data_IF_688960231465
#
_entry.id   IF_688960231465
#
_cell.length_a   1.000
_cell.length_b   1.000
_cell.length_c   1.000
_cell.angle_alpha   90.00
_cell.angle_beta   90.00
_cell.angle_gamma   90.00
#
_symmetry.space_group_name_H-M   'P 1'
#
loop_
_entity.id
_entity.type
_entity.pdbx_description
1 polymer ?
#
# COMPACT_ATOMS: atom_id res chain seq x y z
N UNK A 1 19.69 1.65 -13.85
CA UNK A 1 19.13 3.12 -14.50
C UNK A 1 18.50 3.46 -12.89
N UNK A 2 17.69 2.91 -12.44
CA UNK A 2 17.48 3.13 -10.48
C UNK A 2 18.33 3.37 -9.65
N UNK A 3 19.50 2.39 -10.13
CA UNK A 3 20.49 2.36 -9.03
C UNK A 3 21.95 3.61 -8.69
N UNK A 4 21.98 4.24 -10.21
CA UNK A 4 22.67 5.34 -10.34
C UNK A 4 21.93 6.79 -9.22
N UNK A 5 20.54 6.39 -9.02
CA UNK A 5 20.07 7.87 -8.75
C UNK A 5 20.58 8.12 -7.04
N UNK A 6 20.58 9.98 -7.09
CA UNK A 6 21.13 10.14 -5.59
C UNK A 6 20.27 9.77 -4.74
N UNK A 7 21.10 8.89 -3.49
CA UNK A 7 20.52 8.65 -2.14
C UNK A 7 20.23 9.95 -1.80
N UNK A 8 18.94 9.73 -0.71
CA UNK A 8 18.82 11.05 0.18
C UNK A 8 20.01 11.59 0.59
N UNK A 9 20.10 13.10 0.21
CA UNK A 9 21.00 13.75 1.17
C UNK A 9 21.27 13.99 2.98
N UNK A 10 22.32 13.39 3.26
CA UNK A 10 22.13 12.81 4.86
C UNK A 10 21.66 14.33 5.65
N UNK A 11 21.73 15.73 5.09
CA UNK A 11 21.29 16.96 5.80
C UNK A 11 19.84 16.80 5.80
N UNK A 12 19.49 16.15 4.46
CA UNK A 12 17.55 16.10 3.90
C UNK A 12 17.03 15.11 5.21
N UNK A 13 17.40 13.77 5.50
CA UNK A 13 17.27 12.98 6.42
C UNK A 13 16.99 13.44 7.47
N UNK A 14 18.26 14.69 8.43
CA UNK A 14 18.46 14.46 9.34
C UNK A 14 17.43 15.52 9.51
N UNK A 15 17.15 16.76 8.96
CA UNK A 15 16.40 17.70 8.99
C UNK A 15 14.94 17.79 8.56
N UNK A 16 14.97 16.83 7.72
CA UNK A 16 13.45 17.15 7.06
C UNK A 16 12.52 15.49 7.61
N UNK A 17 13.26 14.26 7.29
CA UNK A 17 12.64 13.25 7.65
C UNK A 17 12.40 12.69 9.08
N UNK A 18 13.86 12.54 9.86
CA UNK A 18 13.68 12.55 11.60
C UNK A 18 12.83 13.41 12.39
N UNK A 19 13.10 14.99 11.87
CA UNK A 19 12.58 15.75 13.00
C UNK A 19 10.80 15.84 13.01
N UNK A 20 10.74 15.49 12.01
CA UNK A 20 8.94 15.41 11.85
C UNK A 20 8.12 14.05 11.92
N UNK A 21 8.28 13.43 13.02
CA UNK A 21 8.05 11.87 13.27
C UNK A 21 6.19 12.10 13.33
N UNK A 22 5.44 11.46 12.75
CA UNK A 22 4.41 10.92 12.84
C UNK A 22 3.85 9.67 12.74
N UNK A 23 2.71 9.01 13.36
CA UNK A 23 2.41 7.90 13.01
C UNK A 23 1.59 7.48 11.35
N UNK A 24 1.27 8.58 11.06
CA UNK A 24 0.70 8.54 9.67
C UNK A 24 1.85 8.67 8.63
N UNK A 25 2.43 7.82 8.17
CA UNK A 25 3.74 7.49 7.42
C UNK A 25 3.23 8.37 5.86
N UNK A 26 2.35 8.43 5.35
CA UNK A 26 1.79 8.86 4.18
C UNK A 26 1.89 10.46 4.42
N UNK A 27 1.18 11.20 5.56
CA UNK A 27 1.53 12.64 6.22
C UNK A 27 3.40 13.15 6.10
N UNK A 28 4.21 11.88 6.46
CA UNK A 28 5.19 12.23 6.50
C UNK A 28 6.11 11.94 5.01
N UNK A 29 5.75 11.46 4.10
CA UNK A 29 5.94 11.67 2.82
C UNK A 29 5.30 12.85 1.92
N UNK A 30 4.18 13.02 2.63
CA UNK A 30 3.64 14.09 1.68
C UNK A 30 4.65 15.25 2.16
N UNK A 31 4.93 15.64 3.46
CA UNK A 31 5.48 16.73 3.38
C UNK A 31 7.07 16.77 2.96
N UNK A 32 8.18 15.47 2.91
CA UNK A 32 9.02 15.49 2.78
C UNK A 32 9.37 15.64 1.22
N UNK A 33 7.94 15.02 0.45
CA UNK A 33 7.94 15.40 -1.54
C UNK A 33 8.29 16.89 -1.40
N UNK A 34 7.10 17.58 -0.62
CA UNK A 34 6.65 18.78 -0.91
C UNK A 34 8.18 19.77 -0.57
N UNK A 35 8.87 19.18 0.38
CA UNK A 35 10.41 20.08 1.03
C UNK A 35 11.77 19.55 -0.36
N UNK A 36 11.83 18.72 -0.95
CA UNK A 36 12.40 18.22 -1.76
C UNK A 36 12.47 19.43 -3.00
N UNK A 37 11.39 19.75 -3.38
CA UNK A 37 11.32 21.11 -3.81
C UNK A 37 12.62 22.33 -3.60
N UNK A 38 12.93 22.22 -2.35
CA UNK A 38 14.01 23.22 -2.04
C UNK A 38 15.30 22.52 -2.12
N UNK A 39 15.64 21.46 -2.25
CA UNK A 39 17.03 20.47 -3.25
C UNK A 39 17.04 20.30 -4.65
N UNK A 40 15.95 20.79 -5.17
CA UNK A 40 16.12 20.59 -6.62
C UNK A 40 16.79 21.99 -7.24
N UNK A 41 17.17 21.91 -7.85
CA UNK A 41 18.09 23.07 -8.84
C UNK A 41 17.25 23.55 -9.52
N UNK A 42 16.23 23.14 -10.17
CA UNK A 42 14.98 23.79 -11.12
C UNK A 42 13.98 23.31 -11.13
N UNK A 43 13.27 23.26 -9.87
CA UNK A 43 12.12 22.90 -9.10
C UNK A 43 11.03 23.54 -10.04
N UNK A 44 11.30 24.21 -10.49
CA UNK A 44 9.62 25.11 -11.64
C UNK A 44 9.82 24.87 -13.23
N UNK A 45 10.73 24.13 -13.24
CA UNK A 45 10.90 23.79 -14.75
C UNK A 45 9.89 22.75 -15.37
N UNK A 46 8.91 22.83 -16.00
CA UNK A 46 7.55 22.15 -16.20
C UNK A 46 8.28 21.60 -17.79
N UNK A 47 9.08 21.45 -18.05
CA UNK A 47 9.56 20.99 -19.60
C UNK A 47 9.29 19.04 -18.93
N UNK A 48 8.97 18.71 -20.35
CA UNK A 48 9.02 17.16 -20.17
C UNK A 48 9.87 16.56 -19.61
N UNK A 49 11.55 16.72 -20.00
CA UNK A 49 12.72 16.45 -19.92
C UNK A 49 12.92 16.78 -18.32
N UNK A 50 12.32 17.69 -17.64
CA UNK A 50 12.98 18.18 -15.92
C UNK A 50 11.64 17.11 -15.74
N UNK A 51 10.50 17.14 -15.72
CA UNK A 51 9.41 16.98 -15.12
C UNK A 51 9.69 15.00 -14.77
N UNK A 52 9.83 14.59 -16.45
CA UNK A 52 10.61 13.03 -15.84
C UNK A 52 11.78 12.86 -15.14
N UNK A 53 12.82 13.79 -15.49
CA UNK A 53 13.73 13.37 -14.57
C UNK A 53 13.13 13.53 -13.15
N UNK A 54 12.56 14.52 -12.34
CA UNK A 54 12.06 14.90 -11.04
C UNK A 54 11.14 13.32 -10.48
N UNK A 55 10.48 13.08 -11.31
CA UNK A 55 9.52 12.03 -11.39
C UNK A 55 10.29 10.25 -11.36
N UNK A 56 11.47 10.20 -11.75
CA UNK A 56 12.33 9.16 -11.66
C UNK A 56 12.79 9.46 -10.46
N UNK A 57 13.57 10.43 -9.71
CA UNK A 57 13.63 10.81 -8.85
C UNK A 57 12.79 10.71 -7.80
N UNK A 58 11.85 10.96 -7.30
CA UNK A 58 10.30 10.32 -6.49
C UNK A 58 10.85 9.41 -6.32
N UNK A 59 10.18 8.46 -7.73
CA UNK A 59 10.31 7.05 -7.49
C UNK A 59 11.64 6.33 -6.75
N UNK A 60 12.59 6.76 -6.93
CA UNK A 60 13.60 6.14 -6.16
C UNK A 60 13.83 6.63 -4.71
N UNK A 61 13.43 7.85 -4.42
CA UNK A 61 13.47 8.78 -3.15
C UNK A 61 12.15 8.01 -2.13
N UNK A 62 11.07 8.05 -2.43
CA UNK A 62 10.17 7.34 -1.97
C UNK A 62 10.26 6.40 -1.06
N UNK A 63 10.48 5.91 -1.42
CA UNK A 63 10.95 4.10 -0.64
C UNK A 63 11.73 4.49 0.48
N UNK A 64 12.88 5.30 0.65
CA UNK A 64 13.74 5.60 1.45
C UNK A 64 12.82 6.43 2.55
N UNK A 65 12.30 7.31 1.74
CA UNK A 65 11.70 8.79 2.39
C UNK A 65 10.36 7.64 3.74
N UNK A 66 9.65 6.95 3.22
CA UNK A 66 8.81 6.36 3.90
C UNK A 66 9.56 5.11 4.95
N UNK A 67 10.34 4.43 4.51
CA UNK A 67 11.25 3.43 5.42
C UNK A 67 11.75 4.36 6.42
N UNK A 68 12.62 5.42 6.20
CA UNK A 68 13.08 6.04 7.78
C UNK A 68 12.40 7.07 8.38
N UNK A 69 11.03 7.64 7.61
CA UNK A 69 10.13 7.88 8.26
C UNK A 69 9.34 6.86 9.61
N UNK A 70 9.34 5.71 8.82
CA UNK A 70 9.03 4.77 10.17
C UNK A 70 10.10 4.45 10.85
N UNK A 71 11.26 4.37 10.43
CA UNK A 71 12.31 3.95 11.93
C UNK A 71 12.05 5.10 12.38
N UNK A 72 12.38 6.59 12.01
CA UNK A 72 12.03 7.69 12.67
C UNK A 72 10.88 7.79 13.70
N UNK A 73 9.59 7.41 13.86
CA UNK A 73 8.05 7.21 14.21
C UNK A 73 8.56 6.35 15.50
N UNK A 74 9.02 5.11 14.86
CA UNK A 74 9.12 3.79 15.86
C UNK A 74 10.36 4.17 17.09
N UNK A 75 11.62 5.05 16.53
CA UNK A 75 12.56 5.24 17.46
C UNK A 75 12.04 6.35 18.44
N UNK A 76 11.15 6.95 18.23
CA UNK A 76 11.04 8.75 19.23
C UNK A 76 9.80 8.67 19.80
N UNK A 77 8.60 7.70 18.94
CA UNK A 77 7.54 7.63 19.50
C UNK A 77 7.43 6.21 20.19
N UNK A 78 8.11 5.55 19.67
CA UNK A 78 7.84 3.46 20.61
C UNK A 78 9.10 3.35 21.14
N UNK A 79 10.30 4.01 21.17
CA UNK A 79 11.28 3.60 22.16
C UNK A 79 11.82 2.85 21.42
N UNK A 80 11.86 2.54 20.22
CA UNK A 80 12.52 1.13 19.91
C UNK A 80 13.74 1.94 19.24
N UNK A 81 14.81 0.59 18.32
CA UNK A 81 16.03 1.39 18.45
C UNK A 81 15.89 1.74 17.26
N UNK A 82 16.83 2.81 16.67
CA UNK A 82 17.30 3.35 15.24
C UNK A 82 17.78 2.76 14.59
N UNK A 83 17.32 2.41 13.42
CA UNK A 83 18.05 1.81 12.27
C UNK A 83 17.98 2.85 11.05
N UNK A 84 19.31 2.74 10.90
CA UNK A 84 19.08 3.81 9.29
C UNK A 84 20.55 2.92 8.29
N UNK A 85 19.66 2.35 6.97
CA UNK A 85 20.33 1.64 6.22
C UNK A 85 20.34 2.40 4.99
N UNK A 86 21.47 2.77 4.12
CA UNK A 86 21.42 2.65 2.91
C UNK A 86 20.81 1.88 1.52
N UNK A 87 20.22 2.44 0.59
CA UNK A 87 20.65 1.87 -0.30
C UNK A 87 21.33 0.98 -0.95
N UNK A 88 21.38 -0.26 -1.43
CA UNK A 88 22.65 -0.74 -1.93
C UNK A 88 22.58 -0.95 -3.70
N UNK A 89 23.70 -0.16 -4.26
CA UNK A 89 23.72 -0.39 -5.70
C UNK A 89 24.15 -1.62 -6.47
N UNK A 90 22.76 -2.36 -7.13
CA UNK A 90 22.75 -3.47 -7.86
C UNK A 90 21.57 -4.27 -7.37
N UNK A 91 20.73 -3.76 -6.14
CA UNK A 91 19.63 -4.43 -5.71
C UNK A 91 18.44 -3.49 -6.90
N UNK A 92 17.54 -4.64 -6.78
CA UNK A 92 16.13 -4.22 -6.78
C UNK A 92 15.37 -3.27 -6.04
N UNK A 93 14.46 -2.50 -6.68
CA UNK A 93 13.37 -1.46 -5.97
C UNK A 93 12.96 -2.31 -4.47
N UNK A 94 12.59 -3.58 -4.58
CA UNK A 94 11.59 -4.41 -3.73
C UNK A 94 12.61 -4.89 -2.38
N UNK A 95 13.90 -5.19 -2.88
CA UNK A 95 15.08 -6.02 -2.34
C UNK A 95 15.45 -4.75 -1.16
N UNK A 96 16.13 -3.50 -1.88
CA UNK A 96 16.33 -2.02 -1.07
C UNK A 96 15.37 -1.84 -0.27
N UNK A 97 13.98 -1.49 -0.37
CA UNK A 97 13.05 -1.78 0.65
C UNK A 97 12.84 -2.46 1.80
N UNK A 98 13.02 -3.49 1.64
CA UNK A 98 13.39 -4.93 2.73
C UNK A 98 14.87 -4.96 2.98
N UNK A 99 15.70 -4.70 2.56
CA UNK A 99 16.69 -4.32 3.46
C UNK A 99 17.01 -3.43 4.53
N UNK A 100 16.64 -2.39 3.83
CA UNK A 100 16.69 -0.73 4.94
C UNK A 100 15.38 -1.05 5.86
N UNK A 101 13.97 -1.87 5.87
CA UNK A 101 13.36 -2.05 6.65
C UNK A 101 13.20 -2.94 7.77
N UNK A 102 14.44 -4.10 7.32
CA UNK A 102 14.58 -5.04 8.52
C UNK A 102 16.03 -4.64 9.39
N UNK A 103 15.44 -4.83 10.20
CA UNK A 103 16.37 -4.52 11.75
C UNK A 103 17.73 -5.27 11.28
N UNK A 104 17.75 -6.47 10.59
CA UNK A 104 18.78 -7.88 10.26
C UNK A 104 19.01 -7.50 8.61
N UNK A 105 18.26 -6.53 8.14
CA UNK A 105 18.25 -6.93 6.39
C UNK A 105 18.19 -8.12 5.51
N UNK A 106 17.51 -8.94 6.43
CA UNK A 106 17.58 -10.43 5.80
C UNK A 106 16.40 -10.56 4.67
N UNK A 107 15.89 -10.72 3.83
CA UNK A 107 14.82 -11.28 3.12
C UNK A 107 14.81 -12.54 2.41
N UNK A 108 14.39 -13.07 2.17
CA UNK A 108 14.09 -14.00 0.63
C UNK A 108 14.03 -13.45 -0.34
N UNK A 109 14.34 -14.81 -1.46
CA UNK A 109 13.98 -14.28 -3.02
C UNK A 109 12.68 -13.92 -3.11
N UNK A 110 12.06 -14.61 -2.84
CA UNK A 110 10.44 -14.90 -2.73
C UNK A 110 9.90 -13.59 -2.26
N UNK A 111 10.15 -13.50 -1.09
CA UNK A 111 9.40 -11.72 -0.31
C UNK A 111 10.15 -10.55 -1.05
N UNK A 112 10.94 -10.50 -1.83
CA UNK A 112 11.95 -9.39 -2.96
C UNK A 112 10.97 -9.67 -3.98
N UNK A 113 10.49 -10.69 -4.81
CA UNK A 113 9.86 -10.93 -6.09
C UNK A 113 8.28 -10.46 -5.97
N UNK A 114 7.72 -11.30 -4.50
CA UNK A 114 6.63 -10.94 -4.31
C UNK A 114 6.12 -9.67 -4.00
N UNK A 115 7.28 -8.63 -3.31
CA UNK A 115 7.31 -7.17 -3.36
C UNK A 115 7.04 -6.60 -4.93
N UNK A 116 8.15 -6.73 -5.30
CA UNK A 116 8.70 -5.91 -6.62
C UNK A 116 7.10 -6.25 -8.03
N UNK A 117 6.62 -8.00 -7.64
CA UNK A 117 5.48 -7.84 -8.14
C UNK A 117 4.35 -6.91 -8.29
N UNK A 118 4.11 -7.02 -6.57
CA UNK A 118 2.85 -5.95 -5.76
C UNK A 118 3.31 -4.57 -6.13
N UNK A 119 4.72 -4.09 -6.32
CA UNK A 119 4.82 -2.60 -7.02
C UNK A 119 4.52 -2.66 -8.22
N UNK A 120 4.81 -3.40 -9.34
CA UNK A 120 4.41 -3.58 -10.68
C UNK A 120 2.98 -3.03 -10.72
N UNK A 121 1.83 -4.34 -10.24
CA UNK A 121 0.68 -4.20 -9.84
C UNK A 121 0.21 -2.93 -9.85
N UNK A 122 0.82 -2.12 -8.94
CA UNK A 122 0.32 -1.16 -8.42
C UNK A 122 0.48 0.15 -8.62
N UNK A 123 1.54 0.24 -9.88
CA UNK A 123 2.19 1.22 -10.53
C UNK A 123 0.97 1.72 -11.65
N UNK A 124 -0.14 1.07 -12.30
CA UNK A 124 -0.71 1.99 -12.84
C UNK A 124 -2.54 1.34 -12.68
N UNK A 125 -3.54 2.05 -12.27
CA UNK A 125 -4.63 1.82 -12.19
C UNK A 125 -5.85 2.22 -12.87
N UNK A 126 -5.56 2.67 -14.10
CA UNK A 126 -6.34 4.04 -14.79
C UNK A 126 -6.99 5.46 -14.73
N UNK A 127 -7.28 5.74 -14.99
CA UNK A 127 -7.05 7.41 -14.72
C UNK A 127 -8.59 7.90 -13.99
N UNK A 128 -9.27 6.64 -13.30
CA UNK A 128 -10.35 6.95 -12.85
C UNK A 128 -10.37 7.30 -11.48
N UNK A 129 -9.33 7.26 -10.83
CA UNK A 129 -9.36 7.34 -9.79
C UNK A 129 -8.78 8.55 -9.06
N UNK A 130 -9.24 9.09 -7.71
CA UNK A 130 -8.96 10.66 -7.24
C UNK A 130 -7.48 10.99 -7.05
N UNK A 131 -6.76 10.00 -6.52
CA UNK A 131 -5.32 10.35 -7.04
C UNK A 131 -4.64 11.23 -7.94
N UNK A 132 -5.08 10.77 -9.30
CA UNK A 132 -4.72 10.69 -10.65
C UNK A 132 -5.64 12.03 -10.81
N UNK A 133 -7.34 11.91 -10.61
CA UNK A 133 -7.84 13.93 -10.84
C UNK A 133 -7.20 14.61 -10.11
N UNK A 134 -6.98 14.38 -9.05
CA UNK A 134 -5.47 15.70 -8.30
C UNK A 134 -5.11 15.94 -8.89
N UNK A 135 -4.21 14.83 -9.62
CA UNK A 135 -2.73 15.38 -9.77
C UNK A 135 -3.24 16.18 -11.74
N UNK A 136 -4.28 15.33 -12.30
CA UNK A 136 -4.62 16.10 -13.52
C UNK A 136 -4.97 17.63 -12.80
N UNK A 137 -5.85 17.95 -12.43
CA UNK A 137 -6.00 19.08 -11.71
C UNK A 137 -5.53 20.21 -10.91
N UNK A 138 -4.59 19.69 -10.53
CA UNK A 138 -2.87 20.66 -9.71
C UNK A 138 -2.30 21.21 -10.75
N UNK A 139 -1.38 20.03 -11.88
CA UNK A 139 -0.85 20.23 -13.25
C UNK A 139 -1.12 20.86 -13.97
N UNK A 140 -2.72 21.30 -13.99
CA UNK A 140 -3.43 21.92 -14.63
C UNK A 140 -2.86 23.23 -15.20
N UNK A 141 -2.82 24.07 -13.60
CA UNK A 141 -2.30 25.15 -13.37
C UNK A 141 -0.91 25.86 -13.65
N UNK A 142 -0.10 24.99 -14.16
CA UNK A 142 1.19 24.67 -14.50
C UNK A 142 2.36 24.96 -13.26
N UNK A 143 2.28 24.11 -12.05
CA UNK A 143 2.12 24.16 -10.98
C UNK A 143 3.67 23.05 -10.98
N UNK A 144 4.58 23.36 -10.19
CA UNK A 144 6.16 21.87 -10.46
C UNK A 144 5.23 20.79 -9.79
N UNK A 145 6.25 19.76 -10.02
CA UNK A 145 6.36 18.32 -9.58
C UNK A 145 5.57 17.86 -8.47
N UNK A 146 6.40 18.41 -7.21
CA UNK A 146 6.67 18.36 -6.21
C UNK A 146 5.38 18.78 -5.63
N UNK A 147 5.01 19.86 -5.75
CA UNK A 147 3.39 20.34 -4.98
C UNK A 147 2.51 19.64 -5.80
N UNK A 148 2.26 19.33 -6.88
CA UNK A 148 1.37 17.82 -7.66
C UNK A 148 1.33 16.31 -7.41
N UNK A 149 2.53 16.01 -6.97
CA UNK A 149 2.42 14.85 -6.25
C UNK A 149 2.21 14.83 -4.68
N UNK A 150 2.85 16.23 -3.98
CA UNK A 150 2.31 16.25 -2.92
C UNK A 150 0.64 16.01 -2.54
N UNK A 151 0.15 17.13 -3.43
CA UNK A 151 -1.03 17.17 -3.49
C UNK A 151 -2.24 15.89 -3.83
N UNK A 152 -1.24 14.42 -4.53
CA UNK A 152 -1.65 13.65 -5.27
C UNK A 152 -1.86 12.21 -3.86
N UNK A 153 -0.40 12.80 -3.12
CA UNK A 153 -0.48 11.84 -2.01
C UNK A 153 -1.63 12.45 -0.88
N UNK A 154 -1.86 13.57 -0.63
CA UNK A 154 -2.48 14.22 -0.10
C UNK A 154 -4.34 13.32 -0.01
N UNK A 155 -4.40 13.48 -1.38
CA UNK A 155 -5.44 12.66 -1.78
C UNK A 155 -5.73 11.22 -1.50
N UNK A 156 -4.42 10.58 -1.75
CA UNK A 156 -4.53 9.01 -1.46
C UNK A 156 -5.13 8.86 0.22
N UNK A 157 -3.83 9.48 0.90
CA UNK A 157 -4.40 9.12 2.10
C UNK A 157 -5.86 9.37 2.68
N UNK A 158 -6.68 9.58 2.48
CA UNK A 158 -7.96 10.16 2.44
C UNK A 158 -9.12 8.55 3.11
N UNK A 159 -9.44 8.52 3.78
CA UNK A 159 -10.08 7.30 4.49
C UNK A 159 -11.26 6.55 3.39
N UNK A 160 -11.44 7.73 2.34
CA UNK A 160 -12.51 6.95 1.45
C UNK A 160 -11.59 6.92 0.28
N UNK A 161 -10.39 6.77 0.40
CA UNK A 161 -9.23 6.59 -0.97
C UNK A 161 -8.50 5.36 -0.54
N UNK A 162 -7.94 5.61 -0.10
CA UNK A 162 -6.23 4.93 0.44
C UNK A 162 -6.84 4.20 1.37
N UNK A 163 -7.68 4.36 2.22
CA UNK A 163 -7.98 4.05 3.89
C UNK A 163 -8.83 2.72 3.72
N UNK A 164 -9.12 2.54 2.65
CA UNK A 164 -9.80 0.69 2.25
C UNK A 164 -9.00 -0.46 2.63
N UNK A 165 -7.59 -0.13 2.87
CA UNK A 165 -6.54 -1.40 2.98
C UNK A 165 -6.88 -1.22 4.50
N UNK A 166 -6.85 -0.04 5.22
CA UNK A 166 -6.98 -0.45 6.88
C UNK A 166 -7.85 -1.08 7.30
N UNK A 167 -9.37 -0.68 6.73
CA UNK A 167 -10.37 -1.32 6.80
C UNK A 167 -10.75 -2.77 6.52
N UNK A 168 -10.14 -3.33 5.69
CA UNK A 168 -9.54 -4.86 5.63
C UNK A 168 -8.96 -5.28 6.79
N UNK A 169 -8.15 -5.09 7.49
CA UNK A 169 -7.23 -5.79 8.23
C UNK A 169 -7.87 -5.46 9.58
N UNK A 170 -8.37 -4.03 9.64
CA UNK A 170 -9.29 -4.10 11.15
C UNK A 170 -10.24 -5.07 11.15
N UNK A 171 -10.99 -5.49 10.33
CA UNK A 171 -12.54 -6.52 9.66
C UNK A 171 -11.54 -7.78 9.81
N UNK A 172 -10.48 -8.40 9.25
CA UNK A 172 -9.93 -9.95 9.37
C UNK A 172 -9.17 -9.87 10.52
N UNK A 173 -8.87 -8.69 11.60
CA UNK A 173 -8.50 -8.55 13.32
C UNK A 173 -10.03 -9.36 14.41
N UNK A 174 -11.24 -8.09 13.62
CA UNK A 174 -12.28 -8.52 14.17
C UNK A 174 -12.46 -9.38 13.92
N UNK A 175 -13.11 -10.36 12.88
CA UNK A 175 -13.04 -11.59 12.36
C UNK A 175 -12.12 -12.82 13.08
N UNK A 176 -11.21 -12.67 13.20
CA UNK A 176 -10.28 -13.62 13.79
C UNK A 176 -10.38 -13.61 15.73
N UNK A 177 -10.95 -12.04 15.92
CA UNK A 177 -11.52 -12.10 17.49
C UNK A 177 -12.71 -13.23 17.86
N UNK A 178 -13.78 -13.32 16.77
CA UNK A 178 -14.91 -13.69 16.83
C UNK A 178 -15.06 -15.17 16.33
N UNK A 179 -13.82 -15.64 15.62
CA UNK A 179 -14.09 -17.05 15.28
C UNK A 179 -12.94 -17.73 15.53
N UNK A 180 -12.85 -18.44 16.31
CA UNK A 180 -11.75 -19.10 16.90
C UNK A 180 -10.81 -20.01 15.70
N UNK A 181 -8.95 -20.10 16.00
CA UNK A 181 -8.43 -20.37 14.86
C UNK A 181 -8.27 -22.22 14.13
N UNK A 182 -8.97 -23.03 15.54
CA UNK A 182 -9.34 -23.99 14.90
C UNK A 182 -10.74 -24.77 14.07
N UNK A 183 -11.57 -23.16 14.22
CA UNK A 183 -12.78 -22.99 13.23
C UNK A 183 -12.49 -22.17 12.19
N UNK A 184 -11.44 -21.80 11.34
CA UNK A 184 -11.11 -21.31 10.41
C UNK A 184 -11.64 -21.81 9.30
N UNK A 185 -12.03 -23.25 9.25
CA UNK A 185 -12.57 -24.37 8.17
C UNK A 185 -14.08 -24.48 8.42
N UNK A 186 -14.16 -23.69 9.40
CA UNK A 186 -16.23 -23.85 9.41
C UNK A 186 -16.99 -22.48 8.97
N UNK A 187 -17.01 -22.88 7.74
CA UNK A 187 -17.80 -21.91 6.86
C UNK A 187 -19.21 -21.37 7.32
N UNK A 188 -20.22 -22.24 8.49
CA UNK A 188 -21.57 -21.65 8.84
C UNK A 188 -20.99 -20.47 9.72
N UNK A 189 -19.85 -20.78 10.67
CA UNK A 189 -19.47 -19.63 11.62
C UNK A 189 -18.67 -18.42 11.14
N UNK A 190 -17.85 -18.62 9.64
CA UNK A 190 -17.91 -17.66 8.97
C UNK A 190 -18.85 -16.58 8.47
N UNK A 191 -19.68 -17.64 7.50
CA UNK A 191 -20.96 -16.88 7.38
C UNK A 191 -21.99 -16.31 8.19
N UNK A 192 -21.86 -16.70 9.42
CA UNK A 192 -22.48 -16.17 10.50
C UNK A 192 -22.22 -14.85 11.07
N UNK A 193 -20.70 -14.61 10.77
CA UNK A 193 -20.06 -13.43 11.50
C UNK A 193 -20.43 -12.43 10.59
N UNK A 194 -19.73 -12.53 8.81
CA UNK A 194 -20.15 -12.07 7.68
C UNK A 194 -21.54 -11.07 7.85
N UNK A 195 -22.80 -12.24 8.06
CA UNK A 195 -23.90 -11.46 8.09
C UNK A 195 -24.37 -10.61 9.37
N UNK A 196 -24.09 -10.47 10.13
CA UNK A 196 -23.46 -9.73 11.44
C UNK A 196 -22.83 -8.51 10.98
N UNK A 197 -21.84 -8.24 9.93
CA UNK A 197 -21.21 -7.38 9.41
C UNK A 197 -22.29 -6.61 8.44
N UNK A 198 -22.59 -7.40 7.67
CA UNK A 198 -24.15 -6.96 6.98
C UNK A 198 -24.87 -6.06 7.46
N UNK A 199 -25.67 -6.27 8.64
CA UNK A 199 -26.35 -6.03 9.43
C UNK A 199 -26.49 -4.92 10.26
N UNK A 200 -25.12 -4.76 10.49
CA UNK A 200 -24.66 -3.53 11.03
C UNK A 200 -24.72 -3.84 12.55
N UNK A 201 -24.24 -5.17 12.90
CA UNK A 201 -24.23 -5.72 13.94
C UNK A 201 -22.97 -5.91 14.63
N UNK A 202 -22.14 -6.49 13.77
CA UNK A 202 -20.41 -6.59 14.20
C UNK A 202 -19.66 -5.62 13.50
N UNK A 203 -18.20 -5.31 13.84
CA UNK A 203 -16.98 -4.46 13.33
C UNK A 203 -17.66 -3.45 13.44
N UNK A 204 -17.59 -1.88 12.27
CA UNK A 204 -17.85 -0.75 12.67
C UNK A 204 -19.37 -0.28 12.43
N UNK A 205 -19.81 -1.19 12.29
CA UNK A 205 -21.69 -0.85 11.78
C UNK A 205 -21.68 -0.17 10.31
N UNK A 206 -21.24 -0.37 9.83
CA UNK A 206 -21.48 0.43 8.42
C UNK A 206 -22.08 -0.55 7.60
N UNK A 207 -22.31 -1.68 7.52
CA UNK A 207 -22.30 -2.99 6.51
C UNK A 207 -22.02 -2.92 5.43
N UNK A 208 -20.33 -3.17 5.46
CA UNK A 208 -19.58 -3.31 4.46
C UNK A 208 -18.51 -4.89 4.78
N UNK A 209 -18.70 -5.80 3.86
CA UNK A 209 -17.99 -6.86 4.19
C UNK A 209 -16.48 -5.67 3.17
N UNK A 210 -15.25 -5.25 3.69
CA UNK A 210 -14.36 -4.42 2.85
C UNK A 210 -13.37 -5.80 2.17
N UNK A 211 -13.13 -5.01 1.02
CA UNK A 211 -12.24 -5.53 0.35
C UNK A 211 -12.62 -6.40 -1.00
N UNK A 212 -14.27 -6.59 -1.12
CA UNK A 212 -15.19 -6.71 -1.97
C UNK A 212 -16.35 -5.47 -2.81
N UNK A 213 -16.15 -6.09 -4.26
CA UNK A 213 -17.12 -4.90 -5.09
C UNK A 213 -15.94 -4.33 -5.73
N UNK A 214 -16.08 -4.56 -7.06
CA UNK A 214 -14.97 -3.92 -7.78
C UNK A 214 -15.95 -2.83 -8.55
N UNK A 215 -15.57 -1.56 -8.89
CA UNK A 215 -16.31 -0.55 -9.99
C UNK A 215 -16.19 -1.03 -11.43
N UNK A 216 -15.15 -1.87 -11.97
CA UNK A 216 -15.07 -1.98 -13.41
C UNK A 216 -14.69 -3.33 -13.69
N UNK A 217 -14.51 -4.65 -12.79
CA UNK A 217 -14.80 -5.67 -12.76
C UNK A 217 -15.73 -6.87 -11.96
N UNK A 218 -16.29 -7.70 -12.50
CA UNK A 218 -17.17 -8.32 -11.80
C UNK A 218 -16.81 -9.72 -11.81
N UNK A 219 -16.15 -10.18 -12.70
CA UNK A 219 -15.71 -11.63 -12.38
C UNK A 219 -14.61 -11.97 -12.07
N UNK A 220 -13.30 -11.21 -12.20
CA UNK A 220 -12.21 -10.91 -11.22
C UNK A 220 -11.33 -9.76 -12.04
N UNK A 221 -10.36 -9.29 -10.69
CA UNK A 221 -9.57 -8.47 -11.34
C UNK A 221 -8.29 -9.16 -11.81
N UNK A 222 -7.47 -8.97 -12.85
CA UNK A 222 -6.50 -10.01 -13.54
C UNK A 222 -5.14 -9.61 -12.42
N UNK A 223 -4.97 -8.74 -11.62
CA UNK A 223 -3.88 -7.85 -10.77
C UNK A 223 -4.42 -8.92 -9.51
N UNK A 224 -5.52 -8.98 -8.86
CA UNK A 224 -5.58 -10.12 -8.01
C UNK A 224 -4.90 -11.43 -8.11
N UNK A 225 -5.64 -11.99 -9.00
CA UNK A 225 -5.45 -13.27 -9.98
C UNK A 225 -3.69 -13.61 -9.91
N UNK A 226 -3.11 -12.27 -10.33
CA UNK A 226 -1.43 -12.87 -9.93
C UNK A 226 -1.08 -12.87 -9.05
N UNK A 227 -1.64 -11.38 -7.85
CA UNK A 227 -0.54 -11.71 -6.67
C UNK A 227 -0.98 -13.05 -6.00
N UNK A 228 -2.47 -13.34 -6.09
CA UNK A 228 -3.08 -14.55 -5.28
C UNK A 228 -2.08 -15.82 -5.09
N UNK A 229 -1.85 -16.02 -6.53
CA UNK A 229 -0.82 -17.01 -6.50
C UNK A 229 0.88 -16.88 -5.93
N UNK A 230 1.21 -15.57 -6.10
CA UNK A 230 2.44 -15.63 -4.94
C UNK A 230 2.48 -15.29 -3.96
N UNK A 231 1.46 -15.20 -3.03
CA UNK A 231 0.60 -14.72 -1.94
C UNK A 231 0.88 -16.43 -1.26
N UNK A 232 0.07 -17.34 -2.20
CA UNK A 232 -0.06 -18.61 -1.80
C UNK A 232 1.59 -19.38 -1.68
N UNK A 233 1.94 -18.89 -2.02
CA UNK A 233 3.68 -19.17 -2.64
C UNK A 233 4.44 -18.99 -1.25
N UNK A 234 4.45 -17.26 -0.81
CA UNK A 234 4.98 -17.29 0.13
C UNK A 234 4.31 -17.74 1.49
N UNK A 235 3.07 -17.60 1.60
CA UNK A 235 2.48 -18.31 2.65
C UNK A 235 2.65 -19.71 3.17
N UNK A 236 2.95 -20.57 2.32
CA UNK A 236 3.58 -22.04 2.32
C UNK A 236 5.20 -21.98 3.01
N UNK A 237 5.82 -20.94 2.00
CA UNK A 237 7.17 -20.35 2.72
C UNK A 237 7.08 -20.58 4.24
N UNK A 238 6.51 -19.55 4.49
CA UNK A 238 6.08 -18.85 5.91
C UNK A 238 5.25 -19.63 6.77
N UNK A 239 4.74 -21.21 6.48
CA UNK A 239 3.59 -21.79 7.43
C UNK A 239 2.76 -21.16 7.98
N UNK A 240 2.40 -20.26 6.47
CA UNK A 240 0.94 -19.44 7.03
C UNK A 240 0.02 -20.04 6.21
N UNK A 241 -0.35 -21.36 5.83
CA UNK A 241 -1.37 -21.97 4.52
C UNK A 241 -2.60 -21.61 5.38
N UNK A 242 -2.70 -21.61 6.71
CA UNK A 242 -4.20 -21.90 7.19
C UNK A 242 -4.68 -20.71 7.53
N UNK A 243 -4.06 -19.21 7.43
CA UNK A 243 -4.54 -17.85 7.64
C UNK A 243 -4.58 -17.56 5.84
N UNK A 244 -3.74 -17.84 4.94
CA UNK A 244 -4.42 -17.92 3.42
C UNK A 244 -5.80 -18.47 3.20
N UNK A 245 -5.80 -19.88 3.89
CA UNK A 245 -7.17 -20.51 3.46
C UNK A 245 -8.22 -19.41 3.81
N UNK A 246 -8.27 -19.19 5.54
CA UNK A 246 -9.50 -18.65 6.00
C UNK A 246 -9.74 -17.12 5.05
N UNK A 247 -8.77 -16.52 4.39
CA UNK A 247 -8.78 -15.15 3.18
C UNK A 247 -9.76 -15.85 2.61
N UNK A 248 -9.02 -16.59 1.41
CA UNK A 248 -9.79 -17.51 0.70
C UNK A 248 -11.39 -17.85 0.66
N UNK A 249 -11.84 -18.38 1.83
CA UNK A 249 -12.74 -18.77 2.35
C UNK A 249 -13.92 -17.26 2.45
N UNK A 250 -13.28 -16.53 2.83
CA UNK A 250 -14.11 -15.10 3.49
C UNK A 250 -14.45 -14.45 2.03
N UNK A 251 -13.30 -14.64 1.00
CA UNK A 251 -14.10 -13.93 -0.20
C UNK A 251 -14.68 -15.11 -1.38
N UNK A 252 -14.64 -15.85 -1.06
CA UNK A 252 -15.85 -17.00 -1.73
C UNK A 252 -17.12 -16.60 -1.28
N UNK A 253 -17.58 -16.57 0.48
CA UNK A 253 -18.04 -16.33 0.73
C UNK A 253 -19.03 -15.24 0.82
N UNK A 254 -18.04 -14.41 0.79
CA UNK A 254 -18.90 -12.73 0.92
C UNK A 254 -19.09 -12.45 -0.23
N UNK A 255 -18.41 -12.85 -1.45
CA UNK A 255 -19.13 -12.51 -2.80
C UNK A 255 -20.70 -12.84 -3.06
N UNK A 256 -21.00 -14.35 -2.54
CA UNK A 256 -22.57 -14.21 -2.45
C UNK A 256 -23.27 -14.12 -1.65
N UNK A 257 -22.68 -13.84 -0.42
CA UNK A 257 -23.53 -12.76 0.75
C UNK A 257 -23.74 -11.63 0.00
N UNK A 258 -23.26 -10.64 -0.13
CA UNK A 258 -23.49 -9.27 -0.41
C UNK A 258 -24.46 -9.47 -1.65
N UNK A 259 -24.00 -10.53 -2.60
CA UNK A 259 -25.54 -10.74 -3.50
C UNK A 259 -27.01 -10.64 -3.33
N UNK A 260 -26.71 -11.56 -2.11
CA UNK A 260 -28.04 -12.10 -1.81
C UNK A 260 -28.30 -10.80 -0.62
N UNK A 261 -28.11 -10.78 0.43
CA UNK A 261 -28.18 -8.72 0.85
C UNK A 261 -28.61 -8.01 0.14
N UNK A 262 -28.04 -7.63 -0.93
CA UNK A 262 -28.36 -6.54 -1.88
C UNK A 262 -29.29 -6.63 -2.74
N UNK A 263 -29.63 -7.98 -3.30
CA UNK A 263 -30.16 -8.88 -4.28
C UNK A 263 -29.86 -8.32 -5.59
N UNK A 264 -28.58 -7.80 -5.61
CA UNK A 264 -27.61 -7.68 -7.06
C UNK A 264 -27.68 -9.14 -7.78
N UNK A 265 -28.29 -8.91 -9.10
CA UNK A 265 -27.94 -9.61 -10.33
C UNK A 265 -26.46 -9.84 -10.85
N UNK A 266 -25.86 -8.80 -10.27
CA UNK A 266 -24.25 -8.77 -10.96
C UNK A 266 -23.41 -9.83 -10.13
N UNK A 267 -22.27 -10.48 -10.49
CA UNK A 267 -21.28 -11.24 -9.43
C UNK A 267 -20.25 -10.10 -8.56
N UNK A 268 -20.26 -10.04 -7.76
CA UNK A 268 -19.26 -8.91 -6.43
C UNK A 268 -17.91 -10.10 -6.72
N UNK A 269 -16.76 -9.15 -7.38
CA UNK A 269 -16.10 -9.59 -7.05
C UNK A 269 -14.37 -8.89 -5.92
N UNK A 270 -13.58 -9.76 -5.68
CA UNK A 270 -12.26 -8.87 -5.06
C UNK A 270 -11.78 -8.00 -5.94
N UNK A 271 -11.28 -6.95 -4.61
CA UNK A 271 -10.47 -5.41 -5.29
C UNK A 271 -9.23 -6.23 -4.99
N UNK A 272 -8.05 -5.69 -6.17
CA UNK A 272 -6.73 -6.01 -6.06
C UNK A 272 -6.49 -4.90 -4.75
N UNK A 273 -7.00 -3.58 -4.92
CA UNK A 273 -6.45 -2.04 -3.53
C UNK A 273 -7.02 -2.95 -2.62
N UNK A 274 -7.93 -3.87 -2.56
CA UNK A 274 -8.65 -3.77 -1.13
C UNK A 274 -8.84 -5.54 -0.91
N UNK A 275 -8.01 -5.88 -1.40
CA UNK A 275 -8.37 -7.58 -1.58
C UNK A 275 -7.92 -7.90 -0.49
N UNK A 276 -8.59 -8.82 0.20
CA UNK A 276 -7.66 -10.13 1.40
C UNK A 276 -6.58 -10.45 1.22
N UNK A 277 -6.04 -10.53 -0.14
CA UNK A 277 -4.89 -11.41 -0.89
C UNK A 277 -3.75 -10.45 -0.86
N UNK A 278 -4.01 -8.74 -1.34
CA UNK A 278 -3.64 -7.78 -0.83
C UNK A 278 -2.74 -7.29 0.24
N UNK A 279 -3.41 -7.22 1.14
CA UNK A 279 -3.95 -7.36 2.97
C UNK A 279 -2.89 -8.03 2.77
N UNK A 280 -3.13 -9.64 2.78
CA UNK A 280 -1.85 -11.01 3.91
C UNK A 280 -0.58 -11.13 2.49
N UNK A 281 -0.29 -10.52 1.16
CA UNK A 281 1.09 -10.58 0.71
C UNK A 281 1.35 -9.41 1.74
N UNK A 282 0.77 -8.34 2.11
CA UNK A 282 1.74 -7.28 2.74
C UNK A 282 2.22 -7.97 4.22
N UNK A 283 1.20 -8.25 4.91
CA UNK A 283 1.49 -9.32 6.39
C UNK A 283 2.90 -10.18 5.79
N UNK A 284 2.72 -10.81 4.80
CA UNK A 284 3.52 -11.94 4.84
C UNK A 284 5.09 -11.39 4.26
N UNK A 285 4.78 -10.18 3.49
CA UNK A 285 6.27 -9.54 3.35
C UNK A 285 6.81 -8.42 4.17
N UNK A 286 6.45 -8.30 4.87
CA UNK A 286 6.60 -7.14 6.00
C UNK A 286 6.63 -7.79 7.50
N UNK A 287 6.20 -8.95 7.84
CA UNK A 287 5.86 -9.26 9.27
C UNK A 287 5.16 -8.38 9.78
N UNK A 288 4.38 -9.09 11.07
CA UNK A 288 3.64 -8.82 11.83
C UNK A 288 3.43 -7.15 12.55
N UNK A 289 4.64 -6.39 12.58
CA UNK A 289 5.29 -5.45 13.20
C UNK A 289 5.27 -4.38 12.80
N UNK A 290 5.39 -3.82 11.49
CA UNK A 290 5.93 -3.52 10.57
C UNK A 290 4.37 -2.91 9.73
N UNK A 291 3.22 -3.17 9.68
CA UNK A 291 1.99 -3.46 9.15
C UNK A 291 1.37 -2.48 8.60
N UNK A 292 0.65 -1.38 9.41
CA UNK A 292 -0.65 -0.40 9.26
C UNK A 292 0.02 0.48 8.24
N UNK A 293 0.92 1.10 8.41
CA UNK A 293 1.73 2.43 7.96
C UNK A 293 2.17 2.39 6.18
N UNK A 294 3.40 1.14 6.70
CA UNK A 294 4.33 1.38 5.67
C UNK A 294 3.78 0.39 4.33
N UNK A 295 3.58 -0.31 4.41
CA UNK A 295 2.41 -0.81 3.14
C UNK A 295 2.00 0.00 2.31
N UNK A 296 1.41 1.20 3.08
CA UNK A 296 0.06 1.82 2.25
C UNK A 296 0.97 2.59 1.59
N UNK A 297 2.37 3.31 2.03
CA UNK A 297 3.19 4.22 1.49
C UNK A 297 4.25 4.14 0.48
N UNK A 298 4.70 2.19 0.74
CA UNK A 298 5.51 2.44 -0.29
C UNK A 298 4.62 2.15 -1.90
N UNK A 299 3.25 1.62 -2.23
CA UNK A 299 2.50 1.64 -3.15
C UNK A 299 1.93 3.04 -3.27
N UNK A 300 1.88 4.09 -2.60
CA UNK A 300 1.23 5.41 -2.84
C UNK A 300 1.69 6.03 -3.46
N UNK A 301 3.65 5.93 -3.22
CA UNK A 301 4.26 6.93 -3.69
C UNK A 301 4.46 6.33 -5.64
N UNK A 302 3.77 5.48 -5.72
CA UNK A 302 4.43 5.00 -7.56
C UNK A 302 3.23 5.29 -8.04
N UNK A 303 2.04 5.72 -7.18
CA UNK A 303 0.98 5.65 -7.95
C UNK A 303 0.80 7.59 -8.26
N UNK A 304 1.47 8.19 -7.49
CA UNK A 304 1.27 9.79 -7.42
C UNK A 304 2.54 10.13 -8.52
N UNK A 305 2.79 9.83 -9.24
CA UNK A 305 4.00 9.69 -10.28
C UNK A 305 3.55 10.54 -11.52
N UNK A 306 3.73 11.89 -11.63
CA UNK A 306 3.14 12.23 -13.05
C UNK A 306 3.30 11.94 -14.78
N UNK A 307 4.15 10.80 -14.63
CA UNK A 307 4.54 10.16 -15.84
C UNK A 307 3.40 9.54 -16.68
N UNK A 308 1.85 9.80 -16.14
CA UNK A 308 1.09 9.02 -16.40
C UNK A 308 -0.12 10.52 -17.34
N UNK A 309 1.11 11.50 -17.57
CA UNK A 309 0.48 12.31 -19.15
C UNK A 309 1.01 11.51 -20.42
N UNK A 310 -0.10 10.96 -20.69
CA UNK A 310 0.20 11.11 -22.66
C UNK A 310 -1.22 11.71 -22.81
N UNK A 311 -0.61 12.60 -23.42
CA UNK A 311 -1.77 13.41 -24.55
C UNK A 311 -1.37 12.35 -25.68
#
# INVERSE_FOLDING_TARGET
MMSDMEELGGRFVRDVVMKGTNANIMNAMQRCVLALYTYDDNPEDISPENVLRQSLELIAKLPEIAVYSYHAYRHFRKDDTLFIRNPQKGLSLAENILLMLRPDGKYTELEAKVLDIALILHAEHGGGNNSTFTTHVVTSSGTDTYSSTAASIGSLKGPRHGGANLKVQNMFADLKSHVDQDHWDNEDEIITYLKKVLNKEAFDHAGLIYGMGHAVYTLSDPREVILKRFAQALAEEKGMTEEFELYNRVENIAGKLIMEHRKLFKNVCAKVWTSTVDLYTACLVFRKNYYSDLCYCTYAGLECSPLGRTD
#
